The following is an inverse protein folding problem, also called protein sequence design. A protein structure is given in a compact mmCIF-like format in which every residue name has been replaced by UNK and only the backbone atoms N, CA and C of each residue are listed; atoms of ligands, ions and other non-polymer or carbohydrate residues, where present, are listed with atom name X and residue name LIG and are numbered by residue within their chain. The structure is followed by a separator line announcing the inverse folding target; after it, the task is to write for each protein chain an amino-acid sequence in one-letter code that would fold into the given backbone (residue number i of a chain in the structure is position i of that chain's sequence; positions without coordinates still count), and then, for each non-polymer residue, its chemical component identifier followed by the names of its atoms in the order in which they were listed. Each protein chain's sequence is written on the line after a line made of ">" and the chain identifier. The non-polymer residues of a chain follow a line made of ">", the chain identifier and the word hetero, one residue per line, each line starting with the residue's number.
data_IF_527796829035
#
_entry.id   IF_527796829035
#
_cell.length_a   1.000
_cell.length_b   1.000
_cell.length_c   1.000
_cell.angle_alpha   90.00
_cell.angle_beta   90.00
_cell.angle_gamma   90.00
#
_symmetry.space_group_name_H-M   'P 1'
#
loop_
_entity.id
_entity.type
_entity.pdbx_description
1 polymer ?
#
# COMPACT_ATOMS: atom_id res chain seq x y z
N UNK A 1 -22.21 8.75 29.01
CA UNK A 1 -21.11 7.74 29.28
C UNK A 1 -20.02 8.07 27.95
N UNK A 2 -18.92 7.57 28.71
CA UNK A 2 -17.98 8.04 28.03
C UNK A 2 -17.52 6.99 27.15
N UNK A 3 -16.93 7.37 25.93
CA UNK A 3 -17.13 6.46 24.61
C UNK A 3 -16.14 4.88 25.04
N UNK A 4 -15.66 5.04 25.74
CA UNK A 4 -15.00 3.65 26.33
C UNK A 4 -15.82 2.97 26.89
N UNK A 5 -16.86 3.58 28.28
CA UNK A 5 -17.78 2.40 28.87
C UNK A 5 -19.07 2.13 27.46
N UNK A 6 -19.44 3.24 26.64
CA UNK A 6 -20.10 2.73 25.16
C UNK A 6 -19.63 1.05 24.83
N UNK A 7 -18.26 1.15 24.47
CA UNK A 7 -17.58 0.27 23.50
C UNK A 7 -17.31 -0.74 24.27
N UNK A 8 -17.11 -0.54 25.50
CA UNK A 8 -16.43 -1.72 26.56
C UNK A 8 -18.00 -2.33 27.09
N UNK A 9 -19.26 -1.69 26.82
CA UNK A 9 -20.20 -2.59 27.42
C UNK A 9 -20.72 -3.37 25.58
N UNK A 10 -20.50 -2.65 24.60
CA UNK A 10 -20.76 -3.46 23.52
C UNK A 10 -19.55 -4.11 22.80
N UNK A 11 -18.99 -4.35 23.03
CA UNK A 11 -17.70 -5.22 22.94
C UNK A 11 -17.85 -6.35 22.08
N UNK A 12 -19.19 -7.21 22.21
CA UNK A 12 -19.73 -8.14 21.27
C UNK A 12 -19.76 -7.96 19.95
N UNK A 13 -19.28 -6.40 19.49
CA UNK A 13 -19.42 -5.94 18.34
C UNK A 13 -18.24 -5.96 17.35
N UNK A 14 -17.05 -6.04 18.05
CA UNK A 14 -15.58 -5.60 17.64
C UNK A 14 -15.12 -6.80 17.23
N UNK A 15 -15.58 -7.42 15.71
CA UNK A 15 -15.12 -8.41 14.96
C UNK A 15 -14.50 -8.49 13.49
N UNK A 16 -13.37 -9.50 13.12
CA UNK A 16 -12.41 -9.67 11.96
C UNK A 16 -13.41 -8.56 11.01
N UNK A 17 -14.59 -8.40 11.05
CA UNK A 17 -15.34 -7.77 9.35
C UNK A 17 -15.69 -6.44 9.49
N UNK A 18 -15.52 -5.90 10.86
CA UNK A 18 -15.76 -4.57 11.21
C UNK A 18 -14.35 -4.03 10.99
N UNK A 19 -12.70 -4.33 11.42
CA UNK A 19 -12.14 -3.47 11.41
C UNK A 19 -11.37 -4.24 9.64
N UNK A 20 -11.85 -4.84 8.77
CA UNK A 20 -11.00 -5.51 8.22
C UNK A 20 -10.62 -4.63 7.02
N UNK A 21 -11.31 -3.48 6.50
CA UNK A 21 -11.29 -2.87 5.59
C UNK A 21 -10.21 -1.98 6.14
N UNK A 22 -9.90 -1.55 7.24
CA UNK A 22 -9.20 -0.60 7.87
C UNK A 22 -7.93 -0.67 7.92
N UNK A 23 -7.84 -2.40 8.11
CA UNK A 23 -6.69 -2.71 8.62
C UNK A 23 -6.08 -2.71 7.07
N UNK A 24 -7.01 -3.36 5.96
CA UNK A 24 -6.19 -3.40 4.38
C UNK A 24 -6.24 -1.99 3.85
N UNK A 25 -6.57 -1.13 4.22
CA UNK A 25 -6.56 0.37 3.71
C UNK A 25 -5.38 1.42 4.40
N UNK A 26 -5.26 0.94 5.50
CA UNK A 26 -4.60 1.73 6.16
C UNK A 26 -3.17 1.64 6.22
N UNK A 27 -2.50 0.57 4.92
CA UNK A 27 -1.07 -0.17 4.30
C UNK A 27 -1.06 0.98 2.71
N UNK A 28 -2.19 1.53 2.53
CA UNK A 28 -2.02 2.40 1.58
C UNK A 28 -2.64 3.83 2.04
N UNK A 29 -1.93 4.19 3.30
CA UNK A 29 -1.96 5.42 3.15
C UNK A 29 -3.36 5.80 3.48
N UNK A 30 -4.04 4.83 3.98
CA UNK A 30 -5.84 6.14 4.68
C UNK A 30 -5.52 6.81 6.08
N UNK A 31 -5.89 7.88 5.71
CA UNK A 31 -5.57 8.67 7.11
C UNK A 31 -6.67 8.54 8.68
N UNK A 32 -6.17 8.83 9.42
CA UNK A 32 -7.20 8.58 10.96
C UNK A 32 -8.91 9.07 10.66
N UNK A 33 -8.86 10.04 9.18
CA UNK A 33 -10.29 10.56 9.28
C UNK A 33 -11.06 9.23 8.36
N UNK A 34 -10.18 9.04 7.28
CA UNK A 34 -10.43 8.05 6.70
C UNK A 34 -11.04 6.99 7.03
N UNK A 35 -10.05 5.87 8.10
CA UNK A 35 -10.38 4.76 8.91
C UNK A 35 -11.44 5.22 9.57
N UNK A 36 -12.26 6.10 10.66
CA UNK A 36 -13.07 6.54 11.25
C UNK A 36 -14.33 6.28 10.29
N UNK A 37 -14.46 6.59 8.81
CA UNK A 37 -15.33 6.79 8.20
C UNK A 37 -15.75 5.60 7.65
N UNK A 38 -14.90 4.89 7.49
CA UNK A 38 -14.94 3.21 6.90
C UNK A 38 -15.44 2.17 7.65
N UNK A 39 -15.50 2.62 9.52
CA UNK A 39 -15.45 2.05 10.22
C UNK A 39 -16.99 2.92 11.08
N UNK A 40 -17.16 3.79 10.87
CA UNK A 40 -18.71 4.48 11.31
C UNK A 40 -19.85 3.57 10.11
N UNK A 41 -19.55 3.71 8.78
CA UNK A 41 -20.30 2.73 7.88
C UNK A 41 -20.54 1.57 8.50
N UNK A 42 -19.18 0.51 8.45
CA UNK A 42 -19.63 -0.67 9.32
C UNK A 42 -20.22 -0.79 10.19
N UNK A 43 -20.22 0.70 11.80
CA UNK A 43 -21.14 0.39 12.87
C UNK A 43 -22.93 0.70 12.61
N UNK A 44 -23.09 1.43 10.86
CA UNK A 44 -24.40 1.73 10.31
C UNK A 44 -24.82 0.96 10.10
N UNK A 45 -24.27 -0.72 9.17
CA UNK A 45 -24.81 -0.99 8.60
C UNK A 45 -25.23 -2.41 9.43
N UNK A 46 -24.36 -1.89 11.12
CA UNK A 46 -25.28 -3.02 11.81
C UNK A 46 -26.48 -2.76 12.66
N UNK A 47 -26.85 -1.67 12.21
CA UNK A 47 -27.84 -0.54 12.89
C UNK A 47 -27.77 -0.72 14.76
N UNK A 48 -27.23 -0.96 15.34
CA UNK A 48 -27.39 -1.23 16.75
C UNK A 48 -27.21 -0.08 17.76
N UNK A 49 -26.84 0.62 17.20
CA UNK A 49 -26.53 2.17 18.00
C UNK A 49 -27.45 2.99 16.82
N UNK A 50 -28.70 3.79 17.76
CA UNK A 50 -29.07 4.42 16.89
C UNK A 50 -29.04 6.00 16.72
N UNK A 51 -28.38 6.49 17.99
CA UNK A 51 -27.69 7.49 18.13
C UNK A 51 -26.50 7.99 17.11
N UNK A 52 -26.50 9.22 16.50
CA UNK A 52 -25.37 9.55 15.54
C UNK A 52 -24.50 10.08 16.16
N UNK A 53 -24.56 10.44 17.58
CA UNK A 53 -23.75 11.25 18.28
C UNK A 53 -22.55 10.09 19.03
N UNK A 54 -23.37 8.62 19.58
CA UNK A 54 -22.58 7.73 20.20
C UNK A 54 -21.93 7.13 18.88
N UNK A 55 -22.71 6.86 18.12
CA UNK A 55 -22.14 5.97 16.64
C UNK A 55 -20.67 6.96 15.88
N UNK A 56 -20.62 8.10 16.22
CA UNK A 56 -19.65 8.68 15.94
C UNK A 56 -18.34 8.72 17.03
N UNK A 57 -18.50 8.67 17.86
CA UNK A 57 -18.21 8.88 19.68
C UNK A 57 -17.31 7.09 19.44
N UNK A 58 -18.48 6.38 18.97
CA UNK A 58 -17.63 4.44 18.84
C UNK A 58 -16.95 4.66 17.72
N UNK A 59 -16.86 4.99 16.56
CA UNK A 59 -16.36 5.23 15.43
C UNK A 59 -15.06 5.79 15.46
N UNK A 60 -14.92 6.43 16.81
CA UNK A 60 -13.78 7.45 16.66
C UNK A 60 -12.78 6.31 17.86
N UNK A 61 -13.39 5.88 18.54
CA UNK A 61 -12.29 5.13 19.66
C UNK A 61 -12.15 3.33 19.04
N UNK A 62 -13.13 3.23 17.88
CA UNK A 62 -12.50 2.08 17.57
C UNK A 62 -11.47 2.23 16.39
N UNK A 63 -11.62 3.20 15.49
CA UNK A 63 -10.61 3.86 14.70
C UNK A 63 -9.09 3.95 15.62
N UNK A 64 -9.30 4.58 16.78
CA UNK A 64 -7.74 4.84 17.44
C UNK A 64 -7.27 4.18 17.71
N UNK A 65 -8.09 3.13 18.19
CA UNK A 65 -7.19 1.44 18.50
C UNK A 65 -6.99 0.29 17.97
N UNK A 66 -7.76 0.32 16.51
CA UNK A 66 -7.56 -0.06 15.19
C UNK A 66 -6.10 0.68 14.99
N UNK A 67 -6.08 1.60 14.77
CA UNK A 67 -5.08 2.24 14.11
C UNK A 67 -3.26 2.29 15.34
N UNK A 68 -3.62 2.50 16.80
CA UNK A 68 -2.76 2.16 17.63
C UNK A 68 -2.50 0.52 17.19
N UNK A 69 -3.05 -0.33 17.75
CA UNK A 69 -2.66 -1.46 17.28
C UNK A 69 -1.69 -1.77 16.31
N UNK A 70 -2.22 -1.36 14.68
CA UNK A 70 -1.18 -1.21 14.04
C UNK A 70 -0.27 -1.04 13.76
N UNK A 71 0.07 0.49 14.32
CA UNK A 71 1.39 1.20 14.36
C UNK A 71 1.99 0.29 15.90
N UNK A 72 1.52 -0.62 16.81
CA UNK A 72 2.38 -1.37 17.27
C UNK A 72 2.83 -3.01 16.36
N UNK A 73 2.00 -3.24 15.69
CA UNK A 73 2.08 -4.44 14.79
C UNK A 73 2.96 -4.06 13.67
N UNK A 74 3.10 -2.98 12.67
CA UNK A 74 3.94 -3.06 11.82
C UNK A 74 4.95 -1.64 11.97
N UNK A 75 5.62 -1.41 12.70
CA UNK A 75 6.68 -0.61 13.11
C UNK A 75 7.63 -0.39 11.77
N UNK A 76 8.28 -1.48 11.89
CA UNK A 76 9.39 -1.97 10.38
C UNK A 76 8.30 -1.35 9.18
N UNK A 77 7.74 -1.50 8.61
CA UNK A 77 6.62 -1.00 7.84
C UNK A 77 6.01 0.12 7.30
N UNK A 78 6.00 0.62 8.54
CA UNK A 78 5.72 1.72 8.46
C UNK A 78 6.95 3.02 8.68
N UNK A 79 8.07 2.70 9.27
CA UNK A 79 9.32 2.81 9.10
C UNK A 79 9.97 3.07 7.41
N UNK A 80 9.76 2.10 6.96
CA UNK A 80 9.87 1.93 5.03
C UNK A 80 8.79 2.57 4.24
N UNK A 81 7.73 3.05 4.75
CA UNK A 81 6.78 3.83 4.07
C UNK A 81 6.91 5.40 4.63
N UNK A 82 7.02 5.64 5.55
CA UNK A 82 8.01 6.81 6.20
C UNK A 82 8.90 7.27 5.44
N UNK A 83 10.03 6.64 5.24
CA UNK A 83 11.21 6.89 4.52
C UNK A 83 11.20 7.18 2.83
N UNK A 84 10.37 5.89 2.12
CA UNK A 84 9.76 6.05 0.85
C UNK A 84 8.94 7.88 0.84
N UNK A 85 8.08 7.92 1.37
CA UNK A 85 7.21 9.39 1.33
C UNK A 85 8.45 10.49 1.68
N UNK A 86 9.53 10.49 2.38
CA UNK A 86 10.58 11.28 2.59
C UNK A 86 11.40 11.65 1.47
N UNK A 87 11.72 10.35 0.55
CA UNK A 87 12.40 10.42 -0.19
C UNK A 87 11.59 10.88 -1.35
N UNK A 88 10.16 10.68 -2.02
CA UNK A 88 9.27 11.19 -2.47
C UNK A 88 9.18 12.51 -2.65
N UNK A 89 9.38 13.51 -0.86
CA UNK A 89 9.39 14.69 -0.38
C UNK A 89 10.14 15.19 -1.60
N UNK A 90 11.74 15.42 -1.13
CA UNK A 90 12.75 15.87 -1.88
C UNK A 90 13.17 15.84 -3.14
N UNK A 91 12.52 14.45 -3.94
CA UNK A 91 12.52 14.74 -5.61
C UNK A 91 11.54 15.64 -5.80
N UNK A 92 10.21 15.75 -5.46
CA UNK A 92 8.88 16.48 -5.92
C UNK A 92 9.14 17.56 -5.18
N UNK A 93 10.36 18.59 -4.07
CA UNK A 93 10.19 19.70 -4.10
C UNK A 93 11.26 20.63 -4.48
N UNK A 94 11.95 20.14 -5.41
CA UNK A 94 12.83 19.90 -6.53
C UNK A 94 12.33 20.40 -8.02
N UNK A 95 10.95 20.07 -8.02
CA UNK A 95 10.07 19.95 -9.15
C UNK A 95 10.00 18.78 -10.30
N UNK A 96 10.84 17.25 -9.22
CA UNK A 96 10.98 16.05 -10.23
C UNK A 96 9.60 15.11 -10.18
N UNK A 97 8.70 14.70 -10.73
CA UNK A 97 8.32 13.57 -10.56
C UNK A 97 8.83 12.30 -10.35
N UNK A 98 8.63 11.71 -9.34
CA UNK A 98 9.08 10.71 -8.47
C UNK A 98 9.38 9.42 -9.38
N UNK A 99 10.24 8.81 -9.77
CA UNK A 99 10.34 7.90 -10.44
C UNK A 99 11.21 6.82 -10.21
N UNK A 100 10.76 5.15 -10.54
CA UNK A 100 12.04 4.44 -10.52
C UNK A 100 11.93 3.05 -11.43
N UNK A 101 12.98 1.82 -11.28
CA UNK A 101 12.94 0.61 -11.92
C UNK A 101 12.67 -0.27 -11.35
N UNK A 102 11.30 -0.94 -11.66
CA UNK A 102 11.26 -2.10 -11.34
C UNK A 102 12.49 -3.45 -10.86
N UNK A 103 12.33 -4.27 -10.10
CA UNK A 103 13.24 -5.17 -10.48
C UNK A 103 13.42 -6.30 -11.50
N UNK A 104 12.39 -5.84 -12.34
CA UNK A 104 12.23 -6.80 -13.56
C UNK A 104 12.68 -5.59 -15.45
N UNK A 105 13.05 -4.24 -14.08
CA UNK A 105 13.37 -3.34 -15.46
C UNK A 105 12.64 -2.63 -16.27
N UNK A 106 10.90 -2.76 -15.77
CA UNK A 106 10.34 -1.93 -16.15
C UNK A 106 10.15 -0.24 -15.52
N UNK A 107 10.73 0.34 -16.49
CA UNK A 107 10.31 2.46 -16.25
C UNK A 107 8.91 2.98 -15.06
N UNK A 108 8.91 3.14 -13.86
CA UNK A 108 7.33 3.69 -13.42
C UNK A 108 7.87 4.90 -13.43
N UNK A 109 6.93 5.87 -13.46
CA UNK A 109 6.77 7.61 -13.29
C UNK A 109 5.43 7.91 -12.46
N UNK A 110 5.77 8.70 -11.66
CA UNK A 110 4.10 8.76 -10.92
C UNK A 110 3.67 10.42 -11.63
N UNK A 111 2.15 10.21 -12.09
CA UNK A 111 1.81 11.42 -13.19
C UNK A 111 1.60 12.31 -12.26
N UNK A 112 1.19 12.51 -11.23
CA UNK A 112 1.12 13.85 -9.97
C UNK A 112 1.48 15.10 -10.44
N UNK A 113 0.79 15.65 -11.08
CA UNK A 113 0.97 16.91 -11.75
C UNK A 113 0.08 18.03 -11.30
N UNK A 114 -0.04 19.20 -11.45
CA UNK A 114 -0.83 20.39 -11.07
C UNK A 114 -1.89 20.77 -12.39
N UNK A 115 -2.82 20.61 -12.30
CA UNK A 115 -3.84 20.80 -13.38
C UNK A 115 -4.13 22.17 -13.93
N UNK A 116 -3.70 23.24 -14.74
CA UNK A 116 -3.67 23.93 -15.51
C UNK A 116 -5.38 24.00 -16.12
N UNK A 117 -5.52 25.15 -16.37
CA UNK A 117 -6.72 25.48 -16.97
C UNK A 117 -6.42 26.14 -18.25
N UNK A 118 -6.77 25.63 -19.69
CA UNK A 118 -6.66 26.17 -20.74
C UNK A 118 -7.66 26.91 -21.51
N UNK A 119 -8.10 27.91 -21.76
CA UNK A 119 -8.96 28.94 -22.12
C UNK A 119 -9.42 28.49 -23.40
N UNK A 120 -9.57 28.06 -24.61
CA UNK A 120 -10.34 27.79 -25.67
C UNK A 120 -11.96 28.49 -25.90
N UNK A 121 -11.08 30.38 -26.81
CA UNK A 121 -12.37 31.31 -26.93
C UNK A 121 -12.90 30.95 -28.43
N UNK A 122 -13.93 30.52 -28.75
CA UNK A 122 -15.02 30.52 -29.49
C UNK A 122 -15.53 31.47 -30.07
N UNK A 123 -15.95 31.67 -31.28
CA UNK A 123 -17.08 32.63 -31.26
C UNK A 123 -18.75 32.15 -30.45
N UNK A 124 -18.41 31.44 -30.26
CA UNK A 124 -20.04 31.47 -29.25
C UNK A 124 -19.90 31.23 -27.75
N UNK A 125 -18.70 31.16 -27.40
CA UNK A 125 -18.33 30.61 -26.37
C UNK A 125 -16.25 30.09 -25.80
N UNK A 126 -16.36 30.12 -24.71
CA UNK A 126 -15.19 30.06 -23.97
C UNK A 126 -15.07 28.62 -23.31
N UNK A 127 -14.54 27.93 -23.53
CA UNK A 127 -14.01 26.55 -22.88
C UNK A 127 -13.34 26.21 -22.29
N UNK A 128 -13.74 25.92 -21.08
CA UNK A 128 -12.38 25.47 -19.98
C UNK A 128 -11.88 24.27 -19.76
N UNK A 129 -10.46 23.84 -20.74
CA UNK A 129 -10.22 22.81 -20.94
C UNK A 129 -9.21 22.44 -19.58
N UNK A 130 -9.00 21.31 -19.15
CA UNK A 130 -8.07 20.71 -18.20
C UNK A 130 -6.32 20.45 -19.03
N UNK A 131 -5.89 20.57 -18.75
CA UNK A 131 -4.29 20.61 -19.04
C UNK A 131 -3.21 20.50 -18.32
N UNK A 132 -2.68 19.03 -17.96
CA UNK A 132 -1.41 19.33 -17.14
C UNK A 132 -0.41 20.50 -17.24
N UNK A 133 -0.03 20.64 -16.07
CA UNK A 133 1.26 21.80 -16.25
C UNK A 133 2.39 21.27 -15.71
N UNK A 134 3.49 21.67 -16.00
CA UNK A 134 5.20 20.88 -15.56
C UNK A 134 5.62 21.35 -13.90
N UNK A 135 4.41 22.23 -13.36
CA UNK A 135 4.68 22.06 -11.48
C UNK A 135 3.67 20.51 -10.99
N UNK A 136 4.77 19.90 -10.51
CA UNK A 136 4.89 18.11 -9.55
C UNK A 136 3.74 18.75 -8.13
N UNK A 137 3.05 17.95 -7.55
CA UNK A 137 2.19 17.95 -6.79
C UNK A 137 2.59 17.02 -5.53
N UNK A 138 3.90 17.93 -4.83
CA UNK A 138 4.49 17.45 -3.80
C UNK A 138 3.98 16.50 -2.93
N UNK A 139 2.54 16.84 -2.03
CA UNK A 139 1.90 15.90 -1.35
C UNK A 139 0.93 14.69 -2.22
N UNK A 140 0.62 14.65 -3.36
CA UNK A 140 0.24 13.73 -3.87
C UNK A 140 1.67 12.80 -4.22
N UNK A 141 2.30 13.43 -4.40
CA UNK A 141 3.91 12.36 -5.39
C UNK A 141 4.31 11.70 -3.82
N UNK A 142 4.41 12.45 -2.72
CA UNK A 142 4.65 11.80 -1.09
C UNK A 142 3.83 10.91 -1.13
N UNK A 143 3.27 11.17 -0.87
CA UNK A 143 1.34 9.98 0.03
C UNK A 143 1.29 8.92 -0.67
N UNK A 144 1.62 9.04 -2.08
CA UNK A 144 0.92 7.72 -3.44
C UNK A 144 2.64 7.60 -3.56
N UNK A 145 3.46 7.50 -3.37
CA UNK A 145 5.13 6.73 -3.46
C UNK A 145 5.01 5.40 -2.95
N UNK A 146 4.48 5.54 -1.56
CA UNK A 146 4.84 4.22 -1.12
C UNK A 146 4.07 3.20 -1.16
N UNK A 147 2.63 3.41 -1.30
CA UNK A 147 1.67 2.31 -1.97
C UNK A 147 1.79 1.83 -3.48
N UNK A 148 2.20 2.69 -4.01
CA UNK A 148 2.84 2.33 -5.91
C UNK A 148 4.01 1.93 -6.04
N UNK A 149 5.17 1.63 -5.14
CA UNK A 149 6.11 1.14 -5.00
C UNK A 149 5.30 -0.21 -4.84
N UNK A 150 5.17 -0.65 -3.59
CA UNK A 150 4.74 -1.71 -3.44
C UNK A 150 3.73 -2.81 -4.61
N UNK A 151 3.14 -1.49 -5.07
CA UNK A 151 2.12 -2.50 -6.09
C UNK A 151 3.35 -2.59 -7.32
N UNK A 152 4.35 -2.16 -7.65
CA UNK A 152 4.86 -2.60 -8.66
C UNK A 152 5.98 -3.77 -8.42
N UNK A 153 6.02 -4.01 -6.94
CA UNK A 153 6.91 -5.37 -6.58
C UNK A 153 5.90 -6.17 -6.32
N UNK A 154 4.57 -5.98 -6.28
CA UNK A 154 3.64 -7.45 -6.55
C UNK A 154 3.51 -7.42 -7.76
N UNK A 155 3.32 -6.55 -8.72
CA UNK A 155 3.24 -6.70 -10.54
C UNK A 155 4.35 -7.35 -10.66
N UNK A 156 5.66 -6.72 -10.17
CA UNK A 156 7.19 -7.76 -10.88
C UNK A 156 6.43 -9.16 -10.39
N UNK A 157 6.31 -9.90 -8.91
CA UNK A 157 6.41 -11.18 -8.20
C UNK A 157 5.10 -11.82 -9.30
N UNK A 158 4.28 -10.96 -9.45
CA UNK A 158 3.26 -11.98 -10.44
C UNK A 158 3.79 -12.15 -11.62
N UNK A 159 4.60 -11.27 -12.57
CA UNK A 159 5.08 -11.84 -13.65
C UNK A 159 6.27 -12.51 -13.58
N UNK A 160 7.14 -12.60 -12.65
CA UNK A 160 8.29 -13.86 -12.48
C UNK A 160 7.60 -15.03 -11.73
N UNK A 161 6.62 -15.27 -11.46
CA UNK A 161 5.40 -16.17 -11.34
C UNK A 161 4.83 -16.60 -12.50
N UNK A 162 4.12 -15.81 -12.93
CA UNK A 162 3.70 -16.03 -14.48
C UNK A 162 4.78 -16.71 -15.45
N UNK A 163 5.88 -15.87 -15.54
CA UNK A 163 7.01 -16.49 -16.30
C UNK A 163 7.40 -18.13 -15.83
N UNK A 164 7.76 -18.30 -14.78
CA UNK A 164 8.39 -19.52 -13.91
C UNK A 164 7.02 -20.86 -14.06
N UNK A 165 5.92 -20.88 -14.42
CA UNK A 165 4.97 -21.36 -14.16
C UNK A 165 4.75 -21.91 -15.71
N UNK A 166 4.84 -20.72 -16.65
CA UNK A 166 4.64 -21.27 -17.89
C UNK A 166 5.81 -22.16 -18.73
N UNK A 167 6.87 -21.96 -18.27
CA UNK A 167 8.70 -22.54 -17.46
C UNK A 167 8.48 -24.35 -17.81
N UNK A 168 7.55 -24.24 -16.61
CA UNK A 168 6.97 -25.67 -15.89
C UNK A 168 5.74 -25.91 -16.79
N UNK A 169 5.36 -25.86 -17.42
CA UNK A 169 4.33 -26.22 -18.07
C UNK A 169 2.96 -25.67 -17.96
N UNK A 170 2.52 -25.04 -16.65
CA UNK A 170 1.18 -24.45 -15.82
C UNK A 170 0.39 -23.31 -16.49
N UNK A 171 -0.34 -23.60 -16.59
CA UNK A 171 -1.44 -22.15 -17.08
C UNK A 171 -1.73 -21.39 -16.11
N UNK A 172 -1.60 -20.33 -16.11
CA UNK A 172 -1.49 -19.00 -15.11
C UNK A 172 -2.52 -17.76 -15.63
N UNK A 173 -3.24 -17.66 -14.51
CA UNK A 173 -4.14 -16.70 -14.52
C UNK A 173 -4.10 -15.55 -13.10
N UNK A 174 -4.08 -14.09 -13.52
CA UNK A 174 -3.79 -13.40 -12.10
C UNK A 174 -4.67 -12.52 -12.42
N UNK A 175 -5.43 -12.04 -11.17
CA UNK A 175 -5.86 -10.76 -10.42
C UNK A 175 -4.99 -10.82 -9.48
N UNK A 176 -3.64 -9.36 -9.96
CA UNK A 176 -3.77 -7.94 -9.02
C UNK A 176 -2.48 -9.67 -8.04
N UNK A 177 -3.03 -10.08 -6.76
CA UNK A 177 -2.92 -10.59 -5.75
C UNK A 177 -3.09 -12.06 -5.38
N UNK A 178 -4.09 -12.17 -6.51
CA UNK A 178 -4.95 -13.58 -6.52
C UNK A 178 -4.47 -14.48 -7.70
N UNK A 179 -3.83 -15.35 -7.78
CA UNK A 179 -3.29 -16.43 -9.01
C UNK A 179 -4.07 -17.52 -8.83
N UNK A 180 -4.26 -18.12 -10.11
CA UNK A 180 -5.17 -19.26 -10.66
C UNK A 180 -4.38 -20.03 -11.60
N UNK A 181 -4.67 -21.18 -11.53
CA UNK A 181 -4.34 -22.37 -12.08
C UNK A 181 -5.05 -23.76 -12.32
N UNK A 182 -5.16 -24.57 -13.03
CA UNK A 182 -5.89 -26.06 -12.99
C UNK A 182 -5.64 -26.85 -11.72
N UNK A 183 -6.94 -27.55 -11.24
CA UNK A 183 -6.95 -28.06 -9.74
C UNK A 183 -5.54 -29.24 -9.63
N UNK A 184 -5.17 -29.31 -10.30
CA UNK A 184 -4.54 -30.42 -9.93
C UNK A 184 -2.42 -29.89 -10.36
N UNK A 185 -2.49 -28.38 -10.43
CA UNK A 185 -1.45 -27.88 -10.62
C UNK A 185 -0.61 -26.86 -9.74
N UNK A 186 -2.29 -27.15 -7.80
CA UNK A 186 -2.11 -25.51 -7.37
C UNK A 186 -0.83 -25.90 -6.58
N UNK A 187 -0.33 -27.08 -6.26
CA UNK A 187 0.73 -27.75 -5.01
C UNK A 187 1.50 -27.04 -5.83
N UNK A 188 2.13 -27.34 -7.12
CA UNK A 188 3.22 -27.07 -7.98
C UNK A 188 3.18 -25.33 -8.31
N UNK A 189 2.00 -24.71 -8.25
CA UNK A 189 2.13 -23.33 -8.25
C UNK A 189 2.35 -22.63 -7.12
N UNK A 190 2.20 -23.25 -5.98
CA UNK A 190 2.32 -22.68 -4.67
C UNK A 190 4.03 -22.58 -4.52
N UNK A 191 4.59 -23.96 -4.64
CA UNK A 191 5.89 -23.71 -4.43
C UNK A 191 6.84 -23.17 -5.21
N UNK A 192 6.02 -22.66 -6.86
CA UNK A 192 7.19 -21.49 -7.41
C UNK A 192 6.76 -20.19 -6.97
N UNK A 193 5.47 -19.85 -7.04
CA UNK A 193 5.42 -18.42 -6.06
C UNK A 193 5.95 -18.26 -5.07
N UNK A 194 6.33 -19.38 -3.89
CA UNK A 194 7.07 -18.89 -2.54
C UNK A 194 8.55 -18.58 -2.94
N UNK A 195 9.26 -19.53 -3.82
CA UNK A 195 10.90 -19.18 -4.37
C UNK A 195 10.76 -18.09 -5.34
N UNK A 196 9.81 -17.80 -6.10
CA UNK A 196 9.63 -16.23 -6.73
C UNK A 196 9.83 -15.04 -5.92
N UNK A 197 8.73 -15.48 -4.81
CA UNK A 197 8.71 -14.35 -3.83
C UNK A 197 10.03 -14.45 -3.14
N UNK A 198 10.70 -15.48 -2.47
CA UNK A 198 12.03 -14.97 -1.93
C UNK A 198 13.40 -14.57 -2.84
N UNK A 199 12.87 -15.04 -4.15
CA UNK A 199 14.15 -14.67 -5.20
C UNK A 199 14.18 -13.03 -5.31
N UNK A 200 13.07 -12.87 -5.53
CA UNK A 200 12.72 -11.10 -5.49
C UNK A 200 13.05 -10.60 -4.44
N UNK A 201 12.89 -10.78 -3.05
CA UNK A 201 12.92 -10.26 -1.99
C UNK A 201 14.73 -10.20 -1.59
N UNK A 202 15.02 -11.44 -1.74
CA UNK A 202 16.62 -11.63 -1.42
C UNK A 202 17.41 -10.63 -2.23
N UNK A 203 16.95 -9.46 -3.33
CA UNK A 203 17.42 -8.39 -3.69
C UNK A 203 17.30 -7.42 -2.68
N UNK A 204 18.39 -6.26 -3.38
CA UNK A 204 18.37 -5.22 -1.86
C UNK A 204 18.01 -4.34 -2.65
N UNK A 205 16.39 -4.20 -2.15
CA UNK A 205 15.29 -3.72 -3.45
C UNK A 205 15.34 -2.21 -3.15
N UNK A 206 15.64 -1.90 -1.60
CA UNK A 206 15.43 -0.12 -1.00
C UNK A 206 17.09 0.44 -1.14
N UNK A 207 18.26 -0.43 -1.00
CA UNK A 207 19.65 0.09 -1.72
C UNK A 207 19.76 0.24 -2.82
N UNK A 208 18.95 -0.17 -3.90
CA UNK A 208 18.82 0.00 -5.34
C UNK A 208 18.12 0.87 -5.63
N UNK A 209 17.16 1.21 -5.20
CA UNK A 209 15.76 2.50 -5.23
C UNK A 209 17.19 3.92 -4.75
N UNK A 210 17.84 3.85 -3.38
CA UNK A 210 18.52 4.71 -3.04
C UNK A 210 19.47 4.82 -3.87
N UNK A 211 20.21 4.03 -4.48
CA UNK A 211 21.34 4.08 -5.14
C UNK A 211 21.08 4.92 -6.98
N UNK A 212 19.45 4.59 -7.49
CA UNK A 212 18.97 4.64 -8.35
C UNK A 212 18.60 6.36 -7.94
N UNK A 213 18.21 6.85 -6.84
CA UNK A 213 17.97 8.33 -6.75
C UNK A 213 18.81 8.84 -6.91
N UNK A 214 19.98 8.53 -5.82
CA UNK A 214 21.60 9.43 -5.73
C UNK A 214 22.14 9.87 -7.22
N UNK A 215 21.88 8.35 -7.83
CA UNK A 215 22.71 8.65 -9.25
C UNK A 215 21.87 9.70 -10.39
N UNK A 216 20.66 9.76 -9.96
CA UNK A 216 19.36 10.77 -10.84
C UNK A 216 19.61 11.90 -10.25
N UNK A 217 19.66 12.33 -8.97
CA UNK A 217 19.60 13.52 -8.56
C UNK A 217 21.02 13.71 -7.75
N UNK A 218 22.30 13.65 -8.08
CA UNK A 218 23.26 13.86 -7.55
C UNK A 218 23.74 15.32 -6.02
N UNK A 219 22.88 16.34 -6.72
CA UNK A 219 22.57 17.30 -5.61
C UNK A 219 21.89 17.34 -4.55
N UNK A 220 20.93 16.12 -4.43
CA UNK A 220 19.64 16.08 -3.52
C UNK A 220 20.08 15.09 -2.33
N UNK A 221 20.10 15.53 -0.97
CA UNK A 221 20.01 14.69 -0.19
C UNK A 221 19.13 13.96 0.43
N UNK A 222 19.18 12.52 0.28
CA UNK A 222 18.04 11.77 0.87
C UNK A 222 18.65 10.89 2.12
N UNK A 223 17.28 10.71 2.85
CA UNK A 223 17.50 10.13 4.22
C UNK A 223 17.75 8.53 3.81
N UNK A 224 19.26 8.42 5.38
CA UNK A 224 19.14 7.10 5.34
C UNK A 224 18.43 5.93 5.42
N UNK A 225 18.61 4.60 4.60
CA UNK A 225 17.83 3.35 4.43
C UNK A 225 17.40 3.37 6.25
N UNK A 226 16.61 2.95 6.52
CA UNK A 226 15.77 2.40 7.53
C UNK A 226 16.34 1.34 7.74
N UNK A 227 16.78 0.84 9.06
CA UNK A 227 17.62 -0.87 9.76
C UNK A 227 16.42 -1.88 9.38
N UNK A 228 17.22 -2.70 8.57
CA UNK A 228 16.97 -4.20 8.83
C UNK A 228 16.24 -5.19 9.23
N UNK A 229 15.64 -5.54 9.87
CA UNK A 229 14.93 -6.80 10.83
C UNK A 229 16.42 -7.88 11.04
N UNK A 230 15.83 -9.11 11.49
CA UNK A 230 16.52 -10.26 11.73
C UNK A 230 15.85 -11.10 10.94
N UNK A 231 14.71 -10.97 10.06
CA UNK A 231 13.81 -11.94 10.04
C UNK A 231 14.07 -12.98 8.81
N UNK A 232 14.55 -14.43 8.62
CA UNK A 232 15.15 -15.08 7.22
C UNK A 232 13.76 -15.38 6.57
N UNK A 233 13.89 -14.78 5.55
CA UNK A 233 13.10 -15.16 3.90
C UNK A 233 12.99 -16.78 3.88
N UNK A 234 13.77 -17.25 4.50
CA UNK A 234 14.13 -19.54 4.15
C UNK A 234 13.29 -19.72 5.40
N UNK A 235 12.88 -19.54 6.69
CA UNK A 235 12.14 -20.32 7.38
C UNK A 235 10.92 -20.52 6.54
N UNK A 236 10.25 -20.41 5.81
CA UNK A 236 9.36 -21.01 4.85
C UNK A 236 7.47 -20.72 5.46
N UNK A 237 7.73 -20.59 6.75
CA UNK A 237 6.59 -19.55 7.37
C UNK A 237 5.92 -18.72 6.86
N UNK A 238 5.27 -18.27 5.67
CA UNK A 238 5.09 -17.30 4.67
C UNK A 238 3.33 -18.10 4.65
N UNK A 239 2.59 -16.85 5.80
CA UNK A 239 1.31 -17.04 5.56
C UNK A 239 1.47 -15.65 4.40
N UNK A 240 1.18 -16.07 2.85
CA UNK A 240 0.49 -15.22 1.91
C UNK A 240 -1.00 -14.32 1.71
N UNK A 241 -0.85 -13.41 3.04
CA UNK A 241 -1.44 -12.37 2.82
C UNK A 241 -1.32 -11.38 2.06
N UNK A 242 -1.22 -11.51 0.66
CA UNK A 242 -0.80 -10.66 -0.20
C UNK A 242 -2.06 -9.52 -0.24
N UNK A 243 -1.83 -8.36 0.21
CA UNK A 243 -2.54 -7.30 0.40
C UNK A 243 -1.69 -6.05 0.88
N UNK A 244 -0.43 -6.11 1.25
CA UNK A 244 0.14 -5.04 2.15
C UNK A 244 1.49 -5.12 1.80
N UNK A 245 2.60 -6.62 0.76
CA UNK A 245 4.08 -6.20 1.17
C UNK A 245 4.30 -6.99 2.42
N UNK A 246 3.46 -7.42 3.25
CA UNK A 246 4.09 -7.78 4.52
C UNK A 246 4.09 -9.59 4.51
N UNK A 247 5.43 -9.71 5.18
CA UNK A 247 5.74 -11.26 5.61
C UNK A 247 5.31 -11.39 6.76
N UNK A 248 3.94 -11.87 7.01
CA UNK A 248 3.41 -12.30 8.41
C UNK A 248 3.65 -13.92 9.18
N UNK A 249 4.21 -13.67 10.27
CA UNK A 249 5.03 -14.87 10.79
C UNK A 249 3.63 -15.92 10.85
N UNK A 250 3.57 -16.99 11.12
CA UNK A 250 2.33 -17.55 11.71
C UNK A 250 1.66 -17.66 12.98
N UNK A 251 0.64 -17.32 13.25
CA UNK A 251 0.18 -17.11 14.49
C UNK A 251 -0.49 -18.80 14.47
N UNK A 252 0.26 -19.13 16.02
CA UNK A 252 0.14 -20.86 16.39
C UNK A 252 -1.40 -20.47 16.61
N UNK A 253 -2.39 -21.29 16.06
CA UNK A 253 -4.07 -21.91 16.77
C UNK A 253 -3.73 -22.96 17.04
#
# INVERSE_FOLDING_TARGET
>A
MSATLIVASKWIQVDRKLVKQTVMTSVYGVTYVGAREQIKRRLKERGVIADDGELFSASCYAAKVTLTALEEMFQAARGIMTWLGDCAKVVAADNHAVRWITPLGLPVVQPYRKLGRHLIKTSLQVLTLQRETDKVMVKRQRTAFPPNFVHSLDGSHMMMTAVACRESGLNFAGVHDSYWTHACDVDRMNIILREKFVELYETPILENLLESFQKSFPTLNFPPLPERGNFDLKDGTFMMAVSAGYVLPKFPF
#
